data_IF_542863196420
#
_entry.id   IF_542863196420
#
_cell.length_a   1.000
_cell.length_b   1.000
_cell.length_c   1.000
_cell.angle_alpha   90.00
_cell.angle_beta   90.00
_cell.angle_gamma   90.00
#
_symmetry.space_group_name_H-M   'P 1'
#
loop_
_entity.id
_entity.type
_entity.pdbx_description
1 polymer ?
#
# COMPACT_ATOMS: atom_id res chain seq x y z
N UNK A 1 0.32 -3.49 20.35
CA UNK A 1 1.02 -2.15 19.82
C UNK A 1 -0.12 -1.61 18.71
N UNK A 2 -0.47 -0.37 18.81
CA UNK A 2 -1.35 0.04 17.72
C UNK A 2 -0.28 0.23 16.80
N UNK A 3 -0.28 -0.07 15.03
CA UNK A 3 0.01 0.33 14.07
C UNK A 3 -0.36 1.85 13.59
N UNK A 4 0.71 3.39 13.76
CA UNK A 4 0.29 4.17 13.19
C UNK A 4 -0.19 4.52 11.59
N UNK A 5 0.55 3.50 10.77
CA UNK A 5 0.25 3.44 9.49
C UNK A 5 -0.63 2.14 9.24
N UNK A 6 -1.61 2.08 8.31
CA UNK A 6 -2.21 1.00 7.77
C UNK A 6 -2.29 1.25 6.17
N UNK A 7 -2.95 -0.05 5.33
CA UNK A 7 -3.44 -0.11 4.00
C UNK A 7 -4.62 -0.32 4.05
N UNK A 8 -5.72 0.53 3.61
CA UNK A 8 -6.73 -0.22 2.98
C UNK A 8 -6.67 -0.44 1.36
N UNK A 9 -7.00 -1.90 1.00
CA UNK A 9 -7.09 -2.32 -0.39
C UNK A 9 -8.29 -3.14 -0.65
N UNK A 10 -8.53 -3.76 -1.87
CA UNK A 10 -9.77 -4.38 -2.00
C UNK A 10 -9.86 -5.84 -1.21
N UNK A 11 -8.21 -6.34 -0.96
CA UNK A 11 -8.21 -7.21 -0.31
C UNK A 11 -8.38 -7.10 1.38
N UNK A 12 -8.52 -6.16 1.84
CA UNK A 12 -8.88 -5.94 3.23
C UNK A 12 -7.40 -6.48 3.63
N UNK A 13 -7.47 -7.16 5.04
CA UNK A 13 -6.20 -7.65 5.83
C UNK A 13 -5.21 -8.52 5.18
N UNK A 14 -5.40 -8.57 3.88
CA UNK A 14 -4.54 -9.70 3.24
C UNK A 14 -3.16 -9.37 3.56
N UNK A 15 -3.27 -7.82 3.09
CA UNK A 15 -2.09 -7.11 2.81
C UNK A 15 -1.46 -6.42 4.12
N UNK A 16 -0.34 -5.94 4.40
CA UNK A 16 -0.02 -5.49 5.90
C UNK A 16 0.84 -4.57 5.31
N UNK A 17 1.09 -3.00 5.45
CA UNK A 17 1.55 -2.17 5.02
C UNK A 17 3.25 -1.94 5.43
N UNK A 18 4.19 -2.20 5.15
CA UNK A 18 5.61 -2.11 5.59
C UNK A 18 6.44 -0.87 4.83
N UNK A 19 6.44 -0.18 3.95
CA UNK A 19 6.70 1.41 3.46
C UNK A 19 6.40 1.90 2.49
N UNK A 20 6.56 3.23 2.14
CA UNK A 20 5.81 4.12 1.79
C UNK A 20 6.97 4.59 1.06
N UNK A 21 7.20 5.15 0.01
CA UNK A 21 8.42 6.39 -0.29
C UNK A 21 7.88 6.64 -1.80
N UNK A 22 8.08 7.74 -1.88
CA UNK A 22 7.05 8.81 -3.05
C UNK A 22 7.39 10.05 -3.13
N UNK A 23 7.23 10.71 -3.97
CA UNK A 23 7.54 12.02 -4.57
C UNK A 23 5.87 12.61 -4.86
N UNK A 24 5.93 13.93 -4.38
CA UNK A 24 4.50 14.98 -5.13
C UNK A 24 5.36 16.08 -5.14
N UNK A 25 4.53 16.77 -6.49
CA UNK A 25 5.10 18.27 -6.66
C UNK A 25 4.26 19.29 -6.90
N UNK A 26 3.96 20.32 -7.00
CA UNK A 26 2.99 21.10 -7.67
C UNK A 26 2.56 20.71 -8.98
N UNK A 27 1.52 20.64 -9.04
CA UNK A 27 1.20 20.53 -10.77
C UNK A 27 1.39 19.64 -11.16
N UNK A 28 1.48 18.49 -10.76
CA UNK A 28 2.58 17.06 -11.39
C UNK A 28 1.62 15.71 -10.98
N UNK A 29 1.39 14.87 -11.16
CA UNK A 29 1.06 13.80 -10.76
C UNK A 29 2.49 12.99 -9.84
N UNK A 30 1.10 12.74 -8.71
CA UNK A 30 2.01 11.87 -7.57
C UNK A 30 2.62 10.89 -8.41
N UNK A 31 3.64 9.84 -7.11
CA UNK A 31 3.92 8.36 -7.20
C UNK A 31 4.28 8.17 -6.14
N UNK A 32 3.55 6.94 -5.02
CA UNK A 32 4.10 6.69 -4.37
C UNK A 32 4.32 4.60 -4.46
N UNK A 33 4.93 4.84 -4.26
CA UNK A 33 5.90 3.44 -4.13
C UNK A 33 5.19 2.93 -2.68
N UNK A 34 4.66 1.56 -3.10
CA UNK A 34 4.49 0.72 -1.43
C UNK A 34 4.76 -0.51 -1.03
N UNK A 35 6.13 -0.56 -0.03
CA UNK A 35 5.87 -1.69 0.18
C UNK A 35 5.13 -2.56 1.21
N UNK A 36 4.89 -3.94 0.84
CA UNK A 36 4.00 -4.54 2.16
C UNK A 36 4.11 -5.87 1.77
N UNK A 37 3.52 -6.87 3.15
CA UNK A 37 4.05 -7.90 3.27
C UNK A 37 2.81 -8.70 3.60
N UNK A 38 2.40 -9.77 3.82
CA UNK A 38 1.20 -10.42 3.37
C UNK A 38 2.20 -12.17 3.97
N UNK A 39 1.11 -12.79 4.98
CA UNK A 39 0.76 -14.04 5.45
C UNK A 39 0.86 -15.16 4.28
N UNK A 40 -0.02 -14.48 2.96
CA UNK A 40 -0.08 -15.46 1.89
C UNK A 40 1.03 -15.40 0.64
N UNK A 41 1.62 -15.99 0.23
CA UNK A 41 2.54 -16.07 -0.98
C UNK A 41 1.70 -16.24 -2.31
N UNK A 42 0.68 -15.85 -2.23
CA UNK A 42 -0.70 -16.12 -3.39
C UNK A 42 -1.82 -15.47 -3.91
N UNK A 43 -1.03 -14.11 -3.49
CA UNK A 43 -2.32 -12.76 -3.40
C UNK A 43 -2.34 -12.64 -5.39
N UNK A 44 -3.74 -12.70 -5.23
CA UNK A 44 -4.25 -12.30 -6.76
C UNK A 44 -4.21 -10.61 -7.56
N UNK A 45 -2.85 -10.46 -8.02
CA UNK A 45 -3.26 -9.36 -8.68
C UNK A 45 -4.14 -8.58 -9.01
N UNK A 46 -4.98 -9.37 -9.71
CA UNK A 46 -6.22 -8.83 -10.53
C UNK A 46 -7.33 -8.10 -9.63
N UNK A 47 -7.07 -8.32 -8.41
CA UNK A 47 -7.78 -8.29 -7.03
C UNK A 47 -7.62 -6.65 -6.98
N UNK A 48 -6.54 -5.87 -7.37
CA UNK A 48 -6.13 -4.93 -6.85
C UNK A 48 -5.49 -3.98 -7.94
N UNK A 49 -5.22 -4.41 -9.05
CA UNK A 49 -4.81 -3.71 -10.81
C UNK A 49 -6.10 -2.79 -11.02
N UNK A 50 -5.78 -1.44 -10.74
CA UNK A 50 -7.09 -0.81 -11.34
C UNK A 50 -8.24 -0.05 -10.66
N UNK A 51 -7.54 -0.42 -8.72
CA UNK A 51 -8.27 -0.27 -8.12
C UNK A 51 -8.23 0.61 -7.17
N UNK A 52 -9.02 1.41 -6.64
CA UNK A 52 -8.32 2.50 -5.33
C UNK A 52 -8.01 1.90 -4.19
N UNK A 53 -6.85 2.27 -3.41
CA UNK A 53 -6.56 1.53 -2.17
C UNK A 53 -5.84 2.92 -1.63
N UNK A 54 -5.88 2.98 -0.47
CA UNK A 54 -5.48 4.32 0.49
C UNK A 54 -4.44 3.65 1.39
N UNK A 55 -3.33 4.47 1.72
CA UNK A 55 -2.62 4.34 3.07
C UNK A 55 -2.72 5.54 3.95
N UNK A 56 -3.69 5.17 5.49
CA UNK A 56 -3.80 5.53 6.73
C UNK A 56 -2.80 5.77 7.45
N UNK A 57 -2.40 6.88 7.87
CA UNK A 57 -1.52 7.44 8.49
C UNK A 57 -2.06 8.17 10.00
N UNK A 58 -1.99 7.73 10.93
CA UNK A 58 -2.58 8.38 12.31
C UNK A 58 -1.79 9.13 12.67
N UNK A 59 -2.14 10.62 12.94
CA UNK A 59 -1.06 11.96 13.10
C UNK A 59 -1.96 12.14 14.44
N UNK A 60 -0.54 12.36 15.13
CA UNK A 60 -0.69 12.27 16.53
C UNK A 60 -1.75 14.03 16.91
N UNK A 61 -2.83 13.74 17.70
CA UNK A 61 -3.25 15.27 17.72
C UNK A 61 -4.21 15.54 16.52
N UNK A 62 -3.93 14.90 15.36
CA UNK A 62 -4.80 15.69 14.38
C UNK A 62 -5.84 14.66 13.52
N UNK A 63 -5.68 13.55 14.03
CA UNK A 63 -6.21 12.59 13.22
C UNK A 63 -6.02 11.40 12.61
N UNK A 64 -6.68 11.10 11.11
CA UNK A 64 -6.24 10.77 10.32
C UNK A 64 -5.85 11.29 9.07
N UNK A 65 -4.83 11.17 8.20
CA UNK A 65 -4.55 11.03 7.00
C UNK A 65 -4.54 10.24 5.94
N UNK A 66 -5.32 10.28 4.54
CA UNK A 66 -5.50 9.32 3.61
C UNK A 66 -4.60 9.78 2.11
N UNK A 67 -3.59 8.82 1.80
CA UNK A 67 -2.88 9.18 0.87
C UNK A 67 -3.40 7.87 -0.20
N UNK A 68 -4.48 8.41 -1.23
CA UNK A 68 -5.33 7.81 -2.18
C UNK A 68 -4.76 7.73 -3.71
N UNK A 69 -4.73 6.40 -4.29
CA UNK A 69 -4.49 6.26 -5.80
C UNK A 69 -5.27 5.21 -6.07
N UNK A 70 -5.12 5.56 -7.54
CA UNK A 70 -5.25 3.87 -7.92
C UNK A 70 -4.04 3.27 -8.31
N UNK A 71 -4.15 1.46 -8.03
CA UNK A 71 -3.18 0.98 -8.41
C UNK A 71 -2.70 0.59 -9.51
N UNK A 72 -1.74 1.05 -9.83
CA UNK A 72 -1.26 1.14 -11.09
C UNK A 72 0.00 -0.23 -11.38
N UNK A 73 0.60 -0.35 -10.37
CA UNK A 73 1.32 -1.39 -10.49
C UNK A 73 1.53 -2.54 -9.12
N UNK A 74 1.40 -4.01 -9.20
CA UNK A 74 1.60 -4.67 -8.38
C UNK A 74 2.26 -5.66 -8.35
N UNK A 75 3.00 -6.23 -7.92
CA UNK A 75 3.77 -8.00 -7.75
C UNK A 75 4.31 -7.75 -6.53
N UNK A 76 4.62 -9.31 -6.67
CA UNK A 76 5.47 -9.90 -5.71
C UNK A 76 7.16 -9.38 -5.97
N UNK A 77 8.14 -9.55 -4.43
CA UNK A 77 9.39 -8.88 -5.01
C UNK A 77 9.97 -10.14 -4.29
N UNK A 78 9.54 -10.89 -3.27
CA UNK A 78 10.01 -12.23 -3.15
C UNK A 78 9.36 -12.71 -2.01
N UNK A 79 9.95 -13.99 -1.16
CA UNK A 79 9.35 -14.49 -0.03
C UNK A 79 10.00 -15.07 0.94
N UNK A 80 10.08 -15.07 2.18
CA UNK A 80 10.49 -15.88 3.27
C UNK A 80 9.47 -17.20 3.24
N UNK A 81 10.11 -17.69 4.34
CA UNK A 81 9.28 -18.98 5.31
C UNK A 81 8.14 -18.89 5.37
N UNK A 82 7.78 -17.37 5.97
CA UNK A 82 6.52 -16.83 6.59
C UNK A 82 5.71 -15.99 5.94
N UNK A 83 6.79 -14.96 5.40
CA UNK A 83 5.92 -13.87 4.60
C UNK A 83 6.13 -13.72 2.99
N UNK A 84 5.30 -13.38 2.46
CA UNK A 84 5.65 -12.70 0.96
C UNK A 84 5.43 -11.36 1.38
N UNK A 85 6.52 -10.80 0.28
CA UNK A 85 6.85 -9.41 0.23
C UNK A 85 6.33 -8.90 -1.37
N UNK A 86 5.26 -8.08 -1.10
CA UNK A 86 5.35 -7.10 -2.19
C UNK A 86 4.86 -5.70 -2.42
N UNK A 87 5.30 -5.14 -3.89
CA UNK A 87 5.07 -3.74 -4.36
C UNK A 87 3.76 -3.42 -4.83
N UNK A 88 3.25 -2.03 -4.49
CA UNK A 88 1.95 -1.40 -5.14
C UNK A 88 2.82 0.12 -5.72
N UNK A 89 2.04 0.58 -6.68
CA UNK A 89 2.29 1.34 -6.83
C UNK A 89 1.09 2.09 -6.71
N UNK A 90 0.87 3.67 -6.58
CA UNK A 90 -0.58 4.44 -6.42
C UNK A 90 0.30 5.69 -7.33
N UNK A 91 -0.61 5.87 -8.19
CA UNK A 91 -0.98 7.20 -9.35
C UNK A 91 -2.17 7.71 -8.96
N UNK A 92 -2.47 9.16 -8.62
CA UNK A 92 -3.98 9.75 -9.43
C UNK A 92 -4.70 9.28 -10.24
#
# INVERSE_FOLDING_TARGET
>A
MTRRVKIQTPLGEQLQFRKLDGTEALSELYSLEIDLVSASKSIDPKALLGKAASVEVEIEGLGKRYLSGLVTHFGMQGQDHRWGSYRMRLRP
#
